data_IF_465350349878
#
_entry.id   IF_465350349878
#
_cell.length_a   1.000
_cell.length_b   1.000
_cell.length_c   1.000
_cell.angle_alpha   90.00
_cell.angle_beta   90.00
_cell.angle_gamma   90.00
#
_symmetry.space_group_name_H-M   'P 1'
#
loop_
_entity.id
_entity.type
_entity.pdbx_description
1 polymer ?
#
# COMPACT_ATOMS: atom_id res chain seq x y z
N UNK A 1 -1.05 16.86 -0.16
CA UNK A 1 -2.38 16.08 0.28
C UNK A 1 -3.42 16.56 1.58
N UNK A 2 -2.99 17.45 2.76
CA UNK A 2 -4.16 18.59 3.25
C UNK A 2 -5.07 19.21 2.23
N UNK A 3 -5.01 19.41 1.12
CA UNK A 3 -6.02 20.18 -0.22
C UNK A 3 -7.30 19.01 -0.32
N UNK A 4 -6.87 17.54 -0.08
CA UNK A 4 -7.61 16.95 -0.73
C UNK A 4 -8.54 15.65 0.25
N UNK A 5 -7.49 16.04 1.26
CA UNK A 5 -7.84 15.33 2.76
C UNK A 5 -8.13 15.93 4.31
N UNK A 6 -8.43 16.28 4.94
CA UNK A 6 -8.76 16.87 6.00
C UNK A 6 -8.24 15.47 7.21
N UNK A 7 -7.11 16.30 7.90
CA UNK A 7 -6.16 15.86 8.86
C UNK A 7 -6.46 16.45 10.24
N UNK A 8 -7.92 17.10 9.99
CA UNK A 8 -7.71 17.87 11.85
C UNK A 8 -8.29 16.86 12.94
N UNK A 9 -8.52 17.05 13.86
CA UNK A 9 -8.44 16.00 14.71
C UNK A 9 -9.99 15.37 14.59
N UNK A 10 -10.02 13.70 14.67
CA UNK A 10 -10.82 12.67 14.60
C UNK A 10 -11.12 12.85 13.36
N UNK A 11 -10.50 13.11 12.22
CA UNK A 11 -10.15 13.45 10.79
C UNK A 11 -9.60 11.98 10.32
N UNK A 12 -8.97 12.44 9.32
CA UNK A 12 -7.71 11.22 8.60
C UNK A 12 -6.44 11.30 9.15
N UNK A 13 -5.68 10.43 9.37
CA UNK A 13 -4.57 10.60 10.17
C UNK A 13 -3.55 9.97 9.52
N UNK A 14 -2.13 10.86 9.40
CA UNK A 14 -1.13 10.27 8.51
C UNK A 14 0.14 10.31 9.76
N UNK A 15 0.45 9.03 9.16
CA UNK A 15 1.50 8.05 10.16
C UNK A 15 2.72 7.81 9.32
N UNK A 16 4.12 8.10 9.81
CA UNK A 16 5.03 8.08 9.20
C UNK A 16 5.56 7.03 9.83
N UNK A 17 5.80 6.03 8.79
CA UNK A 17 6.44 4.32 9.51
C UNK A 17 7.97 4.35 9.66
N UNK A 18 8.80 5.36 9.70
CA UNK A 18 9.95 5.80 9.82
C UNK A 18 9.96 5.64 11.68
N UNK A 19 9.23 6.23 12.72
CA UNK A 19 8.66 6.38 13.56
C UNK A 19 9.20 5.01 14.30
N UNK A 20 8.78 4.04 13.79
CA UNK A 20 8.78 2.53 14.70
C UNK A 20 9.87 1.87 13.74
N UNK A 21 9.96 1.68 12.04
CA UNK A 21 11.12 0.97 11.53
C UNK A 21 12.92 1.61 11.42
N UNK A 22 12.90 2.73 11.90
CA UNK A 22 13.87 4.00 12.64
C UNK A 22 14.65 3.37 13.40
N UNK A 23 14.05 3.32 14.05
CA UNK A 23 14.24 2.61 16.32
C UNK A 23 13.96 1.64 15.95
N UNK A 24 14.45 0.23 14.62
CA UNK A 24 14.30 -1.09 15.14
C UNK A 24 15.41 -1.68 15.01
N UNK A 25 16.11 -2.12 15.62
CA UNK A 25 18.02 -2.35 15.75
C UNK A 25 17.29 -4.08 14.94
N UNK A 26 18.36 -4.29 13.80
CA UNK A 26 18.42 -5.08 12.89
C UNK A 26 18.10 -6.48 13.54
N UNK A 27 19.02 -6.83 14.80
CA UNK A 27 18.95 -8.28 15.21
C UNK A 27 17.26 -8.05 15.71
N UNK A 28 16.83 -7.12 16.25
CA UNK A 28 15.26 -7.68 16.84
C UNK A 28 14.62 -7.70 15.69
N UNK A 29 14.51 -6.65 14.48
CA UNK A 29 13.84 -6.96 13.40
C UNK A 29 13.51 -9.00 12.88
N UNK A 30 14.99 -9.34 12.80
CA UNK A 30 15.00 -10.60 12.36
C UNK A 30 14.87 -11.46 13.69
N UNK A 31 15.30 -11.31 14.72
CA UNK A 31 14.78 -12.16 15.93
C UNK A 31 13.12 -12.39 15.98
N UNK A 32 12.46 -10.76 16.20
CA UNK A 32 11.26 -10.70 16.54
C UNK A 32 10.08 -11.06 15.30
N UNK A 33 10.57 -10.61 14.55
CA UNK A 33 9.59 -10.60 13.22
C UNK A 33 9.75 -11.58 12.18
N UNK A 34 10.94 -11.55 11.56
CA UNK A 34 11.98 -12.98 10.50
C UNK A 34 11.32 -13.95 11.21
N UNK A 35 11.73 -14.53 12.24
CA UNK A 35 10.94 -15.98 12.50
C UNK A 35 9.38 -16.28 12.07
N UNK A 36 8.94 -15.03 11.49
CA UNK A 36 7.52 -16.01 11.34
C UNK A 36 7.61 -15.78 10.08
N UNK A 37 8.06 -15.67 8.79
CA UNK A 37 8.59 -15.54 7.62
C UNK A 37 8.90 -16.62 7.42
N UNK A 38 8.34 -17.70 6.77
CA UNK A 38 9.19 -18.77 6.32
C UNK A 38 9.35 -18.60 4.34
N UNK A 39 10.53 -18.91 4.37
CA UNK A 39 11.03 -18.30 3.09
C UNK A 39 10.46 -18.81 1.53
N UNK A 40 10.44 -20.10 1.73
CA UNK A 40 9.43 -20.89 0.93
C UNK A 40 8.20 -20.12 0.67
N UNK A 41 7.65 -19.90 1.63
CA UNK A 41 6.21 -19.10 1.36
C UNK A 41 6.39 -17.58 0.83
N UNK A 42 7.88 -16.94 0.94
CA UNK A 42 8.01 -15.68 0.57
C UNK A 42 8.09 -15.88 -1.04
N UNK A 43 9.14 -16.78 -1.31
CA UNK A 43 9.50 -17.57 -2.82
C UNK A 43 8.27 -17.35 -3.76
N UNK A 44 7.34 -18.59 -3.33
CA UNK A 44 5.88 -18.76 -3.98
C UNK A 44 5.02 -17.47 -4.05
N UNK A 45 4.94 -16.34 -3.82
CA UNK A 45 4.68 -15.41 -3.77
C UNK A 45 4.67 -14.47 -5.06
N UNK A 46 3.48 -14.83 -5.90
CA UNK A 46 3.51 -13.89 -7.47
C UNK A 46 4.51 -13.15 -7.92
N UNK A 47 4.56 -11.87 -7.02
CA UNK A 47 5.09 -10.77 -7.16
C UNK A 47 6.72 -10.73 -6.84
N UNK A 48 7.36 -12.14 -6.36
CA UNK A 48 8.45 -12.50 -5.88
C UNK A 48 9.46 -13.96 -6.98
N UNK A 49 7.97 -14.33 -7.14
CA UNK A 49 8.43 -15.28 -8.44
C UNK A 49 8.57 -15.26 -9.63
N UNK A 50 7.83 -14.08 -10.46
CA UNK A 50 8.14 -13.71 -11.34
C UNK A 50 9.35 -12.32 -11.41
N UNK A 51 10.09 -12.27 -10.48
CA UNK A 51 11.64 -11.48 -10.52
C UNK A 51 12.90 -12.57 -10.07
N UNK A 52 12.51 -13.86 -9.78
CA UNK A 52 13.51 -15.12 -9.37
C UNK A 52 14.53 -14.97 -10.97
N UNK A 53 14.08 -15.00 -11.64
CA UNK A 53 14.79 -15.30 -13.06
C UNK A 53 15.29 -13.98 -13.56
N UNK A 54 15.07 -12.80 -13.19
CA UNK A 54 15.52 -11.49 -13.35
C UNK A 54 16.75 -11.23 -12.18
N UNK A 55 16.13 -11.91 -11.02
CA UNK A 55 16.93 -11.27 -9.68
C UNK A 55 16.20 -10.26 -9.06
N UNK A 56 16.20 -10.78 -7.90
CA UNK A 56 15.84 -9.58 -6.47
C UNK A 56 16.58 -9.65 -5.87
N UNK A 57 16.87 -8.01 -5.64
CA UNK A 57 17.42 -7.88 -4.37
C UNK A 57 16.94 -8.25 -2.57
N UNK A 58 17.83 -8.30 -1.92
CA UNK A 58 16.85 -8.42 -0.23
C UNK A 58 16.47 -7.07 -0.09
N UNK A 59 16.76 -6.47 -0.40
CA UNK A 59 15.42 -4.81 -0.23
C UNK A 59 14.19 -5.46 -0.48
N UNK A 60 13.90 -5.37 -1.66
CA UNK A 60 13.34 -5.85 -2.83
C UNK A 60 12.45 -7.25 -2.28
N UNK A 61 13.05 -8.37 -1.59
CA UNK A 61 12.34 -9.01 -0.85
C UNK A 61 11.87 -9.39 0.55
N UNK A 62 12.93 -8.62 1.07
CA UNK A 62 12.27 -8.07 2.38
C UNK A 62 11.18 -7.09 2.83
N UNK A 63 10.69 -6.38 1.37
CA UNK A 63 9.84 -5.19 1.71
C UNK A 63 8.57 -6.24 2.22
N UNK A 64 7.79 -7.46 1.79
CA UNK A 64 6.94 -7.94 2.38
C UNK A 64 6.87 -7.51 4.06
N UNK A 65 8.27 -7.99 4.85
CA UNK A 65 8.28 -8.09 6.16
C UNK A 65 7.87 -6.23 6.61
N UNK A 66 8.78 -5.70 6.11
CA UNK A 66 8.46 -4.67 6.52
C UNK A 66 7.07 -4.07 6.65
N UNK A 67 6.48 -4.49 5.22
CA UNK A 67 5.09 -3.59 5.01
C UNK A 67 4.05 -4.47 6.32
N UNK A 68 4.09 -5.58 6.75
CA UNK A 68 3.56 -6.19 7.51
C UNK A 68 3.36 -6.14 9.19
N UNK A 69 4.91 -5.45 9.34
CA UNK A 69 5.17 -4.85 10.62
C UNK A 69 4.06 -3.55 10.72
N UNK A 70 4.36 -2.82 9.49
CA UNK A 70 3.16 -1.70 9.36
C UNK A 70 1.90 -1.68 9.48
N UNK A 71 1.61 -2.87 8.91
CA UNK A 71 -0.19 -3.30 9.05
C UNK A 71 -0.39 -3.80 10.73
N UNK A 72 1.05 -4.44 11.48
CA UNK A 72 0.87 -4.78 13.06
C UNK A 72 0.63 -3.86 13.40
N UNK A 73 1.68 -2.61 13.54
CA UNK A 73 1.97 -1.48 14.02
C UNK A 73 0.49 -0.56 13.80
N UNK A 74 -0.22 -0.51 12.81
CA UNK A 74 -1.13 0.22 12.26
C UNK A 74 -2.94 -0.25 13.49
N UNK A 75 -2.37 -1.67 13.07
CA UNK A 75 -3.24 -2.35 13.97
C UNK A 75 -3.14 -2.47 15.61
N UNK A 76 -2.40 -2.47 16.34
CA UNK A 76 -1.81 -2.20 17.45
C UNK A 76 -2.25 -0.53 18.55
N UNK A 77 -2.11 0.07 17.52
CA UNK A 77 -2.10 1.72 17.66
C UNK A 77 -3.95 1.75 17.12
N UNK A 78 -4.22 1.70 16.65
CA UNK A 78 -5.15 2.55 15.81
C UNK A 78 -6.21 1.05 16.14
N UNK A 79 -6.53 0.13 15.87
CA UNK A 79 -7.49 -1.72 15.40
C UNK A 79 -7.78 -1.25 13.91
N UNK A 80 -7.42 -0.99 13.32
CA UNK A 80 -7.71 -0.27 11.72
C UNK A 80 -7.70 -1.71 11.08
N UNK A 81 -8.25 -1.78 10.16
CA UNK A 81 -8.75 -2.91 8.72
C UNK A 81 -8.06 -2.48 8.03
N UNK A 82 -7.17 -3.30 7.14
CA UNK A 82 -6.16 -3.23 6.10
C UNK A 82 -6.90 -2.91 5.02
N UNK A 83 -6.11 -1.72 3.80
CA UNK A 83 -6.61 -1.89 2.81
C UNK A 83 -5.26 -1.64 1.30
N UNK A 84 -5.19 -2.02 0.52
CA UNK A 84 -4.35 -1.71 -0.58
C UNK A 84 -4.58 -2.46 -1.35
N UNK A 85 -3.97 -1.94 -2.62
CA UNK A 85 -3.87 -2.66 -4.04
C UNK A 85 -3.61 -4.14 -4.15
N UNK A 86 -2.70 -4.60 -3.35
CA UNK A 86 -2.03 -5.68 -3.40
C UNK A 86 -2.40 -6.95 -2.11
N UNK A 87 -3.32 -7.75 -2.36
CA UNK A 87 -3.74 -9.16 -2.14
C UNK A 87 -2.80 -9.22 -0.84
N UNK A 88 -1.50 -9.54 -1.65
CA UNK A 88 -0.22 -10.40 -1.31
C UNK A 88 0.21 -10.05 -0.20
N UNK A 89 0.39 -8.68 -0.15
CA UNK A 89 0.46 -7.96 1.42
C UNK A 89 -0.02 -8.06 2.94
N UNK A 90 -1.63 -7.54 2.12
CA UNK A 90 -2.28 -7.56 3.03
C UNK A 90 -2.55 -9.09 3.79
N UNK A 91 -2.35 -10.12 3.05
CA UNK A 91 -2.58 -11.35 3.60
C UNK A 91 -1.21 -11.65 4.65
N UNK A 92 -0.51 -11.53 4.00
CA UNK A 92 1.00 -11.25 5.21
C UNK A 92 1.01 -10.59 6.56
N UNK A 93 0.25 -9.32 6.21
CA UNK A 93 0.39 -8.50 7.38
C UNK A 93 -0.63 -8.89 8.46
N UNK A 94 -2.24 -9.61 7.65
CA UNK A 94 -2.75 -10.20 8.74
C UNK A 94 -2.30 -11.62 9.32
N UNK A 95 -1.73 -12.12 8.44
CA UNK A 95 -1.20 -13.45 8.89
C UNK A 95 0.03 -12.58 10.39
N UNK A 96 0.92 -12.12 10.35
CA UNK A 96 1.64 -11.48 11.36
C UNK A 96 0.75 -11.53 12.71
N UNK A 97 0.14 -10.36 12.25
CA UNK A 97 -0.88 -10.00 13.82
C UNK A 97 -1.29 -11.64 14.43
N UNK A 98 -2.14 -12.44 13.62
CA UNK A 98 -2.73 -13.76 14.12
C UNK A 98 -0.94 -14.30 14.47
N UNK A 99 -0.23 -14.31 14.06
CA UNK A 99 0.97 -15.18 14.75
C UNK A 99 1.67 -14.29 16.07
N UNK A 100 1.23 -13.29 16.05
CA UNK A 100 2.05 -12.09 17.65
C UNK A 100 0.94 -12.46 18.82
N UNK A 101 -0.37 -11.97 18.18
CA UNK A 101 -1.43 -11.86 18.88
C UNK A 101 -2.73 -13.36 19.28
N UNK A 102 -2.18 -14.06 18.82
CA UNK A 102 -3.14 -15.30 18.88
C UNK A 102 -4.09 -15.58 17.56
N UNK A 103 -4.61 -16.85 17.13
CA UNK A 103 -5.19 -16.73 15.89
C UNK A 103 -6.71 -16.45 15.96
N UNK A 104 -7.13 -16.13 17.10
CA UNK A 104 -8.65 -16.02 17.44
C UNK A 104 -8.71 -14.33 17.21
N UNK A 105 -7.61 -13.23 17.09
CA UNK A 105 -7.72 -12.48 17.07
C UNK A 105 -8.74 -11.51 16.07
N UNK A 106 -9.22 -10.38 15.71
CA UNK A 106 -9.99 -10.17 14.92
C UNK A 106 -9.57 -9.24 14.00
N UNK A 107 -8.42 -9.63 12.59
CA UNK A 107 -7.93 -8.36 12.04
C UNK A 107 -8.56 -8.53 9.94
N UNK A 108 -9.15 -7.31 9.80
CA UNK A 108 -9.91 -7.90 8.53
C UNK A 108 -9.04 -7.14 7.43
N UNK A 109 -8.91 -7.66 6.29
CA UNK A 109 -8.25 -6.47 4.73
C UNK A 109 -9.07 -6.56 4.02
N UNK A 110 -8.99 -6.05 2.78
CA UNK A 110 -9.86 -5.89 1.64
C UNK A 110 -9.11 -5.23 0.68
N UNK A 111 -9.27 -5.60 -0.98
CA UNK A 111 -8.83 -4.79 -1.65
C UNK A 111 -9.83 -3.91 -2.92
N UNK A 112 -9.72 -2.79 -3.57
CA UNK A 112 -10.71 -2.53 -4.72
C UNK A 112 -9.98 -2.09 -5.63
N UNK A 113 -10.48 -2.78 -6.42
CA UNK A 113 -10.63 -2.98 -8.32
C UNK A 113 -9.69 -1.76 -8.52
N UNK A 114 -8.63 -1.98 -8.79
CA UNK A 114 -8.06 -0.43 -8.90
C UNK A 114 -8.40 0.13 -10.42
N UNK A 115 -8.06 1.05 -10.71
CA UNK A 115 -8.58 2.36 -11.51
C UNK A 115 -8.09 2.22 -12.55
N UNK A 116 -8.49 2.09 -13.52
CA UNK A 116 -7.66 1.96 -14.85
C UNK A 116 -8.73 2.48 -15.58
N UNK A 117 -7.90 3.43 -17.11
CA UNK A 117 -8.84 3.78 -17.80
C UNK A 117 -9.26 2.89 -19.16
N UNK A 118 -10.41 2.89 -20.05
CA UNK A 118 -10.16 1.94 -21.26
C UNK A 118 -9.25 1.53 -21.55
N UNK A 119 -8.29 1.45 -21.93
CA UNK A 119 -7.13 1.14 -22.96
C UNK A 119 -6.37 -0.07 -21.45
N UNK A 120 -7.08 0.10 -20.36
CA UNK A 120 -6.79 -0.66 -19.10
C UNK A 120 -5.27 -0.15 -18.63
N UNK A 121 -5.01 0.93 -19.09
CA UNK A 121 -3.80 1.77 -18.18
C UNK A 121 -3.59 2.17 -16.98
N UNK A 122 -3.03 2.25 -16.11
CA UNK A 122 -3.51 2.53 -14.41
C UNK A 122 -3.47 4.22 -14.63
N UNK A 123 -4.66 4.55 -13.88
CA UNK A 123 -5.22 6.09 -13.69
C UNK A 123 -4.31 6.52 -13.06
N UNK A 124 -3.57 8.04 -13.18
CA UNK A 124 -3.14 8.81 -12.88
C UNK A 124 -1.91 9.39 -13.07
N UNK A 125 -1.68 8.54 -14.66
CA UNK A 125 -0.92 9.09 -15.56
C UNK A 125 -1.00 9.95 -16.51
N UNK A 126 -0.34 10.77 -17.09
CA UNK A 126 -0.78 11.54 -18.04
C UNK A 126 -0.62 11.33 -19.68
N UNK A 127 -1.14 11.06 -20.71
CA UNK A 127 -0.78 10.58 -22.21
C UNK A 127 0.84 10.71 -21.97
N UNK A 128 1.21 11.15 -21.75
CA UNK A 128 3.15 11.28 -21.97
C UNK A 128 4.09 10.25 -20.73
N UNK A 129 3.12 9.36 -20.04
CA UNK A 129 3.20 8.72 -18.89
C UNK A 129 3.74 9.38 -17.78
N UNK A 130 3.44 10.39 -17.75
CA UNK A 130 4.16 11.03 -16.74
C UNK A 130 2.91 10.76 -15.32
N UNK A 131 3.53 10.95 -14.39
CA UNK A 131 2.59 10.71 -13.01
C UNK A 131 2.25 12.45 -12.67
N UNK A 132 0.74 11.90 -12.07
CA UNK A 132 -0.18 13.07 -12.27
C UNK A 132 0.02 13.03 -10.52
N UNK A 133 0.72 14.28 -10.22
CA UNK A 133 0.99 15.01 -8.64
C UNK A 133 0.42 15.89 -8.27
N UNK A 134 -0.08 15.45 -6.91
CA UNK A 134 -0.56 15.83 -5.71
C UNK A 134 -0.32 17.48 -5.13
N UNK A 135 1.23 17.58 -5.69
CA UNK A 135 1.82 18.30 -5.22
C UNK A 135 1.48 20.09 -6.37
N UNK A 136 1.72 21.24 -5.80
CA UNK A 136 1.22 21.79 -6.75
C UNK A 136 2.74 22.40 -7.73
N UNK A 137 3.67 22.30 -6.65
CA UNK A 137 5.39 22.56 -7.48
C UNK A 137 5.24 21.53 -8.58
N UNK A 138 4.75 20.54 -8.80
CA UNK A 138 5.12 19.59 -10.16
C UNK A 138 3.69 19.15 -10.94
N UNK A 139 2.67 19.50 -10.40
CA UNK A 139 1.33 19.55 -11.49
C UNK A 139 0.76 20.56 -11.10
N UNK A 140 0.24 21.75 -11.54
CA UNK A 140 -0.15 22.83 -11.18
C UNK A 140 -2.07 22.54 -10.92
N UNK A 141 -2.69 23.11 -10.54
CA UNK A 141 -3.95 23.21 -10.49
C UNK A 141 -4.98 23.35 -11.39
N UNK A 142 -4.19 23.78 -12.46
CA UNK A 142 -4.74 24.01 -14.13
C UNK A 142 -4.55 22.63 -14.95
N UNK A 143 -3.30 22.02 -14.93
CA UNK A 143 -3.15 20.79 -15.70
C UNK A 143 -3.43 19.51 -14.45
N UNK A 144 -4.09 19.52 -13.41
CA UNK A 144 -5.14 18.70 -12.67
C UNK A 144 -6.30 18.41 -12.95
N UNK A 145 -7.08 19.82 -13.19
CA UNK A 145 -8.19 20.52 -13.53
C UNK A 145 -8.61 20.05 -15.29
N UNK A 146 -7.32 20.21 -15.94
CA UNK A 146 -7.79 19.66 -17.78
C UNK A 146 -7.10 17.82 -17.72
N UNK A 147 -6.27 17.15 -16.67
CA UNK A 147 -6.78 16.08 -16.53
C UNK A 147 -8.05 15.18 -16.26
N UNK A 148 -9.12 15.87 -15.77
CA UNK A 148 -10.09 15.15 -14.61
C UNK A 148 -10.95 15.73 -15.74
N UNK A 149 -11.04 16.79 -16.59
CA UNK A 149 -12.28 17.16 -17.46
C UNK A 149 -11.94 16.69 -18.57
N UNK A 150 -11.25 16.01 -19.41
CA UNK A 150 -10.52 15.06 -20.24
C UNK A 150 -10.44 13.50 -19.92
N UNK A 151 -11.08 13.80 -18.75
CA UNK A 151 -11.77 11.87 -18.52
C UNK A 151 -12.88 11.38 -19.56
N UNK A 152 -12.49 9.95 -20.33
CA UNK A 152 -13.10 9.57 -21.07
C UNK A 152 -14.70 9.66 -20.42
N UNK A 153 -15.74 9.72 -20.91
CA UNK A 153 -17.23 9.59 -20.51
C UNK A 153 -17.45 8.41 -20.06
N UNK A 154 -17.18 7.28 -20.61
CA UNK A 154 -17.82 6.10 -20.23
C UNK A 154 -17.18 5.40 -19.13
N UNK A 155 -16.33 5.96 -18.76
CA UNK A 155 -15.58 6.05 -17.31
C UNK A 155 -15.69 6.55 -16.20
N UNK A 156 -16.60 7.83 -16.48
CA UNK A 156 -17.06 8.66 -15.16
C UNK A 156 -17.42 8.11 -14.28
N UNK A 157 -18.77 7.59 -14.50
CA UNK A 157 -19.62 6.43 -13.95
C UNK A 157 -18.77 5.69 -12.88
N UNK A 158 -17.91 4.94 -13.90
CA UNK A 158 -16.88 3.71 -12.99
C UNK A 158 -16.46 5.18 -12.02
N UNK A 159 -15.56 6.08 -12.10
CA UNK A 159 -14.71 7.04 -11.12
C UNK A 159 -15.56 7.36 -10.46
N UNK A 160 -16.85 8.09 -10.06
CA UNK A 160 -17.85 8.55 -9.22
C UNK A 160 -18.10 7.05 -8.65
N UNK A 161 -17.91 5.62 -8.97
CA UNK A 161 -18.52 5.25 -7.72
C UNK A 161 -17.21 4.92 -6.77
N UNK A 162 -16.37 4.67 -7.11
CA UNK A 162 -14.99 4.78 -6.55
C UNK A 162 -14.02 5.44 -5.26
N UNK A 163 -15.23 6.67 -5.86
CA UNK A 163 -14.86 7.89 -4.37
C UNK A 163 -16.32 8.07 -3.54
#
# INVERSE_FOLDING_TARGET
MSKFIDFSEGKALLVNNADWLCEMKAIDYLRDFGKFFNVNYMLAKDTVKKRLDIGITYTEFSYMLLQSIDFLKLYEEHGVTMQQDQWGNITSGLELIRKVHGADVKCYGFTVPLVTRSDGSKFGKSESGEALWLDINKTSSYELYQYFINAEDEKVIEYLKKL
#
